data_IF_105942102232
#
_entry.id   IF_105942102232
#
_cell.length_a   1.000
_cell.length_b   1.000
_cell.length_c   1.000
_cell.angle_alpha   90.00
_cell.angle_beta   90.00
_cell.angle_gamma   90.00
#
_symmetry.space_group_name_H-M   'P 1'
#
loop_
_entity.id
_entity.type
_entity.pdbx_description
1 polymer ?
#
# COMPACT_ATOMS: atom_id res chain seq x y z
N UNK A 1 -22.94 7.05 12.26
CA UNK A 1 -22.36 5.80 12.38
C UNK A 1 -20.56 6.05 11.84
N UNK A 2 -19.82 5.70 11.82
CA UNK A 2 -18.58 5.54 11.43
C UNK A 2 -18.48 5.68 9.81
N UNK A 3 -19.45 4.76 9.55
CA UNK A 3 -19.38 4.41 7.90
C UNK A 3 -20.33 5.81 7.52
N UNK A 4 -21.03 6.19 7.94
CA UNK A 4 -21.76 7.66 7.66
C UNK A 4 -20.90 8.72 7.47
N UNK A 5 -20.19 9.18 8.54
CA UNK A 5 -18.84 10.20 8.58
C UNK A 5 -18.28 9.93 7.27
N UNK A 6 -17.63 8.57 7.25
CA UNK A 6 -16.70 8.60 6.49
C UNK A 6 -17.33 9.05 4.75
N UNK A 7 -18.41 8.32 4.57
CA UNK A 7 -19.15 9.10 3.37
C UNK A 7 -19.53 10.68 3.15
N UNK A 8 -19.70 11.24 4.35
CA UNK A 8 -20.09 12.84 4.73
C UNK A 8 -18.68 13.30 4.45
N UNK A 9 -17.58 12.97 4.99
CA UNK A 9 -15.92 13.54 4.30
C UNK A 9 -15.98 14.08 3.26
N UNK A 10 -16.26 12.77 2.13
CA UNK A 10 -15.89 12.60 1.27
C UNK A 10 -16.77 13.38 -0.18
N UNK A 11 -18.11 13.89 0.62
CA UNK A 11 -19.21 14.67 0.05
C UNK A 11 -18.70 16.31 0.15
N UNK A 12 -18.37 16.50 1.49
CA UNK A 12 -17.77 17.98 1.94
C UNK A 12 -16.77 18.06 0.99
N UNK A 13 -15.58 17.26 1.13
CA UNK A 13 -13.73 17.13 0.83
C UNK A 13 -14.12 17.65 -1.21
N UNK A 14 -15.00 17.04 -1.58
CA UNK A 14 -15.18 17.05 -3.24
C UNK A 14 -15.64 18.46 -2.99
N UNK A 15 -16.47 19.31 -2.21
CA UNK A 15 -17.45 20.52 -2.82
C UNK A 15 -16.21 21.27 -2.56
N UNK A 16 -15.10 21.33 -1.84
CA UNK A 16 -13.87 21.72 -1.51
C UNK A 16 -12.74 21.75 -2.47
N UNK A 17 -12.66 20.75 -3.62
CA UNK A 17 -12.02 20.49 -4.85
C UNK A 17 -10.67 19.81 -4.26
N UNK A 18 -11.32 18.64 -3.13
CA UNK A 18 -10.60 17.40 -2.75
C UNK A 18 -10.80 16.56 -3.45
N UNK A 19 -9.72 15.86 -3.79
CA UNK A 19 -10.47 14.03 -4.10
C UNK A 19 -9.41 13.18 -3.14
N UNK A 20 -10.26 11.78 -2.95
CA UNK A 20 -9.86 10.91 -2.72
C UNK A 20 -8.50 10.41 -2.90
N UNK A 21 -7.29 9.90 -2.82
CA UNK A 21 -5.93 9.44 -4.15
C UNK A 21 -5.49 8.20 -3.24
N UNK A 22 -5.97 8.12 -2.27
CA UNK A 22 -6.15 6.84 -1.37
C UNK A 22 -6.98 6.61 -0.47
N UNK A 23 -6.92 5.30 0.71
CA UNK A 23 -8.46 4.79 1.36
C UNK A 23 -8.30 5.76 2.39
N UNK A 24 -7.28 6.60 2.93
CA UNK A 24 -7.75 7.66 4.00
C UNK A 24 -7.28 9.28 3.95
N UNK A 25 -6.85 9.38 2.67
CA UNK A 25 -6.33 10.73 2.32
C UNK A 25 -6.73 11.36 1.23
N UNK A 26 -7.33 12.73 1.40
CA UNK A 26 -7.58 13.75 0.61
C UNK A 26 -6.76 14.28 -0.24
N UNK A 27 -6.50 14.96 -1.15
CA UNK A 27 -5.75 16.20 -1.78
C UNK A 27 -6.44 17.10 -2.76
N UNK A 28 -6.16 18.47 -3.29
CA UNK A 28 -6.43 19.06 -4.19
C UNK A 28 -5.06 18.63 -5.38
N UNK A 29 -5.98 18.36 -6.19
CA UNK A 29 -4.99 17.80 -7.49
C UNK A 29 -3.45 18.35 -7.92
N UNK A 30 -2.79 17.81 -7.69
CA UNK A 30 -1.29 17.83 -7.94
C UNK A 30 -0.59 17.89 -6.38
N UNK A 31 -1.24 17.93 -5.32
CA UNK A 31 -1.21 17.93 -3.66
C UNK A 31 -1.17 16.67 -3.65
N UNK A 32 -1.71 15.40 -4.22
CA UNK A 32 -0.99 14.68 -3.56
C UNK A 32 0.18 14.25 -2.64
N UNK A 33 0.28 13.90 -0.97
CA UNK A 33 1.12 13.35 -0.70
C UNK A 33 1.93 12.22 -1.42
N UNK A 34 3.08 12.36 -1.93
CA UNK A 34 4.10 11.81 -2.69
C UNK A 34 4.99 10.71 -1.60
N UNK A 35 5.09 11.03 -0.78
CA UNK A 35 5.55 10.18 0.37
C UNK A 35 4.45 9.04 0.59
N UNK A 36 3.44 8.94 0.99
CA UNK A 36 2.45 8.28 1.06
C UNK A 36 2.01 7.70 -0.35
N UNK A 37 1.95 7.92 -1.48
CA UNK A 37 2.03 7.40 -2.69
C UNK A 37 3.42 6.38 -2.94
N UNK A 38 4.72 6.96 -2.41
CA UNK A 38 5.90 5.77 -2.46
C UNK A 38 5.68 4.30 -1.93
N UNK A 39 5.31 4.82 -0.50
CA UNK A 39 4.70 3.35 -0.03
C UNK A 39 3.33 2.45 -0.52
N UNK A 40 2.27 2.83 -0.56
CA UNK A 40 1.43 2.58 -1.64
C UNK A 40 1.95 1.64 -2.97
N UNK A 41 2.81 2.50 -3.07
CA UNK A 41 3.52 2.01 -4.71
C UNK A 41 4.67 0.89 -4.55
N UNK A 42 5.10 0.97 -3.53
CA UNK A 42 6.27 -0.07 -2.83
C UNK A 42 7.39 0.22 -3.29
N UNK A 43 7.54 2.18 -2.98
CA UNK A 43 9.17 2.54 -3.88
C UNK A 43 9.88 2.39 -2.66
N UNK A 44 11.38 2.38 -2.94
CA UNK A 44 12.53 2.02 -1.61
C UNK A 44 12.51 3.77 -0.97
N UNK A 45 12.76 3.62 -0.07
CA UNK A 45 12.74 4.32 1.32
C UNK A 45 13.51 4.17 2.41
N UNK A 46 14.21 5.06 2.87
CA UNK A 46 15.42 4.57 3.75
C UNK A 46 14.50 5.74 5.32
N UNK A 47 14.18 5.00 6.70
CA UNK A 47 13.52 5.62 7.20
C UNK A 47 14.95 5.96 8.40
N UNK A 48 14.28 7.53 8.26
CA UNK A 48 15.63 7.85 9.82
C UNK A 48 14.66 8.16 10.96
N UNK A 49 15.50 7.64 12.07
CA UNK A 49 15.04 8.43 13.20
C UNK A 49 15.10 6.80 14.17
N UNK A 50 14.54 6.97 15.36
CA UNK A 50 14.28 6.05 16.09
C UNK A 50 13.13 5.06 16.08
N UNK A 51 13.44 3.64 15.42
CA UNK A 51 12.25 2.73 15.06
C UNK A 51 12.14 2.94 13.89
N UNK A 52 12.64 3.48 12.85
CA UNK A 52 12.12 3.78 11.59
C UNK A 52 12.12 2.62 10.59
N UNK A 53 11.45 2.55 10.04
CA UNK A 53 11.54 1.43 9.67
C UNK A 53 12.26 1.86 7.81
N UNK A 54 12.69 0.83 6.98
CA UNK A 54 13.26 1.10 5.41
C UNK A 54 13.24 -0.36 4.60
N UNK A 55 12.93 -0.54 2.98
CA UNK A 55 12.62 -0.63 2.22
C UNK A 55 13.89 -0.36 1.17
N UNK A 56 14.40 -1.13 0.95
CA UNK A 56 15.63 -1.33 -0.11
C UNK A 56 15.97 -2.06 -1.14
N UNK A 57 14.77 -2.24 -2.30
CA UNK A 57 14.83 -3.45 -3.61
C UNK A 57 13.74 -4.54 -2.47
N UNK A 58 14.90 -5.98 -1.89
CA UNK A 58 13.99 -6.71 -0.78
C UNK A 58 14.23 -6.82 0.47
N UNK A 59 15.20 -5.97 0.58
CA UNK A 59 15.85 -5.65 2.10
C UNK A 59 14.96 -4.91 3.02
N UNK A 60 14.11 -5.13 4.04
CA UNK A 60 13.42 -4.39 4.72
C UNK A 60 14.15 -4.52 6.20
N UNK A 61 14.67 -3.65 6.65
CA UNK A 61 15.10 -3.42 8.04
C UNK A 61 14.42 -2.23 8.86
N UNK A 62 14.51 -2.30 10.40
CA UNK A 62 13.96 -1.04 11.14
C UNK A 62 15.43 -0.59 11.94
N UNK A 63 15.77 0.73 12.33
CA UNK A 63 16.06 1.24 13.28
C UNK A 63 15.68 0.65 14.48
N UNK A 64 16.36 0.41 15.56
CA UNK A 64 16.21 0.42 17.27
C UNK A 64 15.43 1.52 17.32
N UNK A 65 14.23 0.82 18.34
CA UNK A 65 13.54 1.13 19.57
C UNK A 65 14.01 1.69 20.70
N UNK A 66 15.03 1.28 20.84
CA UNK A 66 16.05 1.82 22.43
C UNK A 66 16.69 3.35 21.92
N UNK A 67 16.34 4.10 23.05
CA UNK A 67 16.84 5.36 22.57
C UNK A 67 18.41 5.50 22.74
N UNK A 68 18.68 4.75 23.91
CA UNK A 68 20.01 4.85 24.22
C UNK A 68 21.06 4.06 23.57
N UNK A 69 20.76 3.15 22.79
CA UNK A 69 21.18 2.14 21.99
C UNK A 69 21.25 3.71 20.36
N UNK A 70 20.50 3.81 20.23
CA UNK A 70 20.39 4.54 19.21
C UNK A 70 21.15 6.28 19.28
N UNK A 71 21.14 6.80 20.13
CA UNK A 71 21.71 7.90 20.73
C UNK A 71 23.33 7.70 20.71
N UNK A 72 24.16 6.28 21.26
CA UNK A 72 24.77 5.75 21.35
C UNK A 72 25.81 5.24 19.91
N UNK A 73 24.56 4.84 19.41
CA UNK A 73 25.51 4.24 17.89
C UNK A 73 25.24 5.17 16.36
N UNK A 74 24.01 6.67 16.82
CA UNK A 74 23.64 7.26 15.49
C UNK A 74 25.15 7.23 14.84
N UNK A 75 25.73 7.36 15.04
CA UNK A 75 26.90 7.61 13.99
C UNK A 75 27.54 6.37 12.80
N UNK A 76 27.07 5.50 13.41
CA UNK A 76 27.13 3.65 12.96
C UNK A 76 25.92 3.28 12.38
N UNK A 77 25.05 3.61 10.97
CA UNK A 77 24.13 3.06 11.29
C UNK A 77 23.61 1.34 11.08
N UNK A 78 24.99 0.97 10.40
CA UNK A 78 25.00 -0.98 10.90
C UNK A 78 24.69 -1.17 12.52
N UNK A 79 24.61 -0.47 13.54
CA UNK A 79 24.72 -1.21 14.48
C UNK A 79 23.31 -0.98 15.32
N UNK A 80 22.31 0.32 14.56
CA UNK A 80 21.17 0.64 15.25
C UNK A 80 19.62 0.02 14.24
N UNK A 81 20.71 -0.61 12.58
CA UNK A 81 19.55 -1.50 11.67
C UNK A 81 19.30 -2.78 12.31
N UNK A 82 17.89 -3.42 13.02
CA UNK A 82 17.48 -4.47 13.08
C UNK A 82 16.63 -4.89 12.34
N UNK A 83 15.52 -6.06 12.69
CA UNK A 83 14.80 -7.04 12.17
C UNK A 83 14.66 -6.90 10.83
N UNK A 84 16.12 -7.10 10.17
CA UNK A 84 16.67 -7.48 9.12
C UNK A 84 15.45 -8.65 8.48
N UNK A 85 14.65 -8.64 6.97
CA UNK A 85 14.21 -9.53 6.58
C UNK A 85 14.50 -9.37 5.09
N UNK A 86 14.43 -10.68 4.14
CA UNK A 86 14.83 -10.74 2.50
C UNK A 86 13.39 -11.14 2.79
N UNK A 87 12.71 -10.00 1.63
CA UNK A 87 11.24 -10.14 0.63
C UNK A 87 11.61 -11.62 -0.01
N UNK A 88 10.79 -12.19 0.12
CA UNK A 88 10.38 -13.87 -0.83
C UNK A 88 9.53 -12.77 -2.58
N UNK A 89 9.69 -13.50 -3.27
CA UNK A 89 9.07 -12.76 -4.70
C UNK A 89 7.70 -12.81 -3.70
N UNK A 90 6.98 -13.84 -3.15
CA UNK A 90 5.73 -14.31 -3.00
C UNK A 90 5.07 -12.92 -2.20
N UNK A 91 6.02 -12.65 -0.79
CA UNK A 91 5.77 -11.14 -0.60
C UNK A 91 5.93 -10.06 -1.20
N UNK A 92 6.50 -10.18 -2.26
CA UNK A 92 6.86 -8.79 -3.26
C UNK A 92 5.24 -8.50 -4.35
N UNK A 93 5.08 -9.83 -4.34
CA UNK A 93 3.62 -10.08 -5.25
C UNK A 93 2.64 -9.66 -4.35
N UNK A 94 2.55 -10.40 -3.03
CA UNK A 94 1.22 -9.92 -2.36
C UNK A 94 1.22 -8.69 -1.86
N UNK A 95 2.77 -7.68 -1.41
CA UNK A 95 2.63 -6.13 -0.93
C UNK A 95 2.36 -5.45 -2.92
N UNK A 96 2.63 -5.64 -3.65
CA UNK A 96 2.01 -4.87 -4.52
C UNK A 96 0.63 -5.00 -4.75
N UNK A 97 -0.38 -6.01 -4.16
CA UNK A 97 -1.75 -6.38 -4.51
C UNK A 97 -2.19 -5.31 -3.13
N UNK A 98 -1.63 -5.66 -2.04
CA UNK A 98 -2.70 -4.96 -0.87
C UNK A 98 -2.22 -3.99 -0.75
N UNK A 99 -0.84 -3.28 -0.95
CA UNK A 99 -0.54 -1.76 -0.93
C UNK A 99 -1.21 -0.96 -1.74
N UNK A 100 -1.13 -1.80 -2.97
CA UNK A 100 -1.56 -0.79 -4.24
C UNK A 100 -3.06 -0.62 -4.57
N UNK A 101 -3.53 -1.77 -3.56
CA UNK A 101 -5.27 -1.69 -3.58
C UNK A 101 -5.54 -0.15 -2.55
N UNK A 102 -4.81 0.19 -1.79
CA UNK A 102 -4.70 1.30 -1.26
C UNK A 102 -4.69 2.49 -1.90
N UNK A 103 -4.75 2.25 -3.13
CA UNK A 103 -4.69 3.65 -4.64
C UNK A 103 -6.06 3.33 -4.55
N UNK A 104 -6.65 4.63 -5.16
CA UNK A 104 -7.91 4.93 -5.50
C UNK A 104 -7.54 4.15 -6.90
N UNK A 105 -7.00 4.40 -7.33
CA UNK A 105 -6.57 4.00 -8.86
C UNK A 105 -5.95 2.72 -8.91
N UNK A 106 -5.51 2.23 -7.87
CA UNK A 106 -5.65 0.61 -7.73
C UNK A 106 -4.31 0.02 -8.58
N UNK A 107 -4.14 -1.54 -9.07
CA UNK A 107 -3.43 -1.58 -9.23
C UNK A 107 -3.27 -2.10 -10.92
N UNK A 108 -2.02 -1.56 -11.77
CA UNK A 108 -1.83 -2.18 -12.86
C UNK A 108 -1.37 -3.36 -12.83
N UNK A 109 -2.56 -4.45 -13.89
CA UNK A 109 -2.17 -5.50 -14.76
C UNK A 109 -0.93 -5.94 -15.92
N UNK A 110 -0.87 -4.77 -16.14
CA UNK A 110 0.94 -4.51 -16.94
C UNK A 110 2.22 -4.08 -16.22
N UNK A 111 1.84 -3.31 -14.96
CA UNK A 111 3.12 -3.32 -14.21
C UNK A 111 3.46 -4.55 -13.44
N UNK A 112 1.96 -5.25 -12.88
CA UNK A 112 2.49 -6.71 -12.59
C UNK A 112 3.18 -7.72 -13.34
N UNK A 113 2.51 -7.53 -14.61
CA UNK A 113 3.29 -8.41 -15.27
C UNK A 113 4.68 -8.42 -15.90
N UNK A 114 4.84 -6.77 -15.86
CA UNK A 114 6.26 -6.41 -16.33
C UNK A 114 7.18 -7.05 -14.75
N UNK A 115 6.96 -6.62 -13.68
CA UNK A 115 7.81 -6.70 -12.76
C UNK A 115 7.83 -8.00 -12.43
N UNK A 116 6.68 -8.99 -12.32
CA UNK A 116 6.40 -10.67 -11.70
C UNK A 116 6.75 -11.61 -13.15
N UNK A 117 6.89 -11.05 -14.09
CA UNK A 117 7.01 -12.22 -15.26
C UNK A 117 5.63 -12.95 -15.82
N UNK A 118 4.63 -12.77 -15.16
CA UNK A 118 3.43 -13.85 -15.01
C UNK A 118 2.39 -12.55 -15.00
N UNK A 119 0.75 -12.89 -15.50
CA UNK A 119 -0.20 -12.34 -15.13
C UNK A 119 -0.79 -12.20 -13.76
N UNK A 120 -1.83 -11.58 -12.85
CA UNK A 120 -2.23 -11.45 -11.94
C UNK A 120 -3.08 -12.40 -11.79
N UNK A 121 -3.66 -12.83 -12.77
CA UNK A 121 -4.97 -13.56 -12.89
C UNK A 121 -3.98 -15.41 -12.34
N UNK A 122 -2.84 -15.66 -12.93
CA UNK A 122 -2.16 -16.63 -12.69
C UNK A 122 -2.11 -17.02 -11.32
N UNK A 123 -1.86 -15.63 -10.33
CA UNK A 123 -1.36 -15.95 -8.97
C UNK A 123 -2.69 -15.69 -7.83
N UNK A 124 -3.69 -14.69 -8.60
CA UNK A 124 -4.86 -14.06 -7.85
C UNK A 124 -6.13 -14.71 -8.19
N UNK A 125 -6.37 -15.36 -9.39
CA UNK A 125 -7.52 -15.25 -10.47
C UNK A 125 -8.41 -15.59 -9.16
N UNK A 126 -8.55 -16.91 -8.69
CA UNK A 126 -9.60 -17.20 -7.72
C UNK A 126 -10.24 -15.72 -6.27
N UNK A 127 -9.23 -15.42 -6.13
CA UNK A 127 -9.63 -13.98 -5.35
C UNK A 127 -9.81 -12.93 -6.34
N UNK A 128 -9.63 -12.78 -6.85
CA UNK A 128 -10.12 -11.55 -8.54
C UNK A 128 -11.79 -12.00 -8.37
N UNK A 129 -11.32 -12.88 -8.94
CA UNK A 129 -12.93 -13.59 -9.36
C UNK A 129 -13.77 -13.46 -7.61
N UNK A 130 -13.63 -13.93 -6.87
CA UNK A 130 -14.74 -14.03 -5.81
C UNK A 130 -14.83 -12.60 -5.32
N UNK A 131 -13.83 -11.45 -5.65
CA UNK A 131 -14.39 -10.05 -4.78
C UNK A 131 -15.24 -8.95 -6.07
N UNK A 132 -14.57 -9.38 -7.59
CA UNK A 132 -15.61 -9.28 -8.75
C UNK A 132 -17.10 -9.68 -8.35
N UNK A 133 -17.16 -10.79 -8.31
CA UNK A 133 -18.60 -11.04 -8.00
C UNK A 133 -19.16 -10.65 -7.11
N UNK A 134 -18.80 -10.05 -5.83
CA UNK A 134 -19.35 -9.58 -4.79
C UNK A 134 -19.67 -7.94 -5.11
N UNK A 135 -18.64 -7.61 -6.02
CA UNK A 135 -19.06 -6.07 -6.17
C UNK A 135 -18.00 -4.98 -6.02
N UNK A 136 -16.80 -5.26 -4.93
CA UNK A 136 -16.00 -5.15 -4.10
C UNK A 136 -14.53 -4.80 -5.15
N UNK A 137 -13.97 -5.55 -5.54
CA UNK A 137 -13.21 -5.02 -6.66
C UNK A 137 -13.56 -4.50 -8.06
N UNK A 138 -13.14 -3.90 -8.60
CA UNK A 138 -13.54 -3.75 -10.10
C UNK A 138 -12.24 -3.74 -11.20
N UNK A 139 -12.92 -3.61 -12.37
CA UNK A 139 -11.24 -3.64 -13.46
C UNK A 139 -11.95 -2.80 -14.57
N UNK A 140 -10.87 -1.87 -14.82
CA UNK A 140 -11.04 -0.77 -15.74
C UNK A 140 -10.14 -0.83 -16.43
N UNK A 141 -9.68 -0.26 -17.68
CA UNK A 141 -8.42 -0.23 -18.75
C UNK A 141 -7.59 -0.85 -18.03
N UNK A 142 -7.68 -1.91 -17.80
CA UNK A 142 -5.70 -2.76 -17.27
C UNK A 142 -6.12 -2.63 -15.75
N UNK A 143 -6.43 -1.87 -15.17
CA UNK A 143 -6.60 -1.52 -13.68
C UNK A 143 -7.39 -2.49 -12.86
N UNK A 144 -7.15 -3.19 -11.64
CA UNK A 144 -7.96 -3.63 -10.71
C UNK A 144 -7.74 -2.98 -9.48
N UNK A 145 -8.78 -2.36 -9.10
CA UNK A 145 -9.35 -1.10 -8.08
C UNK A 145 -10.19 -1.90 -7.13
N UNK A 146 -10.53 -1.33 -5.66
CA UNK A 146 -11.76 -1.08 -4.76
C UNK A 146 -12.63 -0.50 -5.30
N UNK A 147 -13.86 -0.89 -5.32
CA UNK A 147 -15.34 -0.16 -5.29
C UNK A 147 -15.41 0.76 -3.88
N UNK A 148 -16.48 1.66 -3.81
CA UNK A 148 -16.80 2.45 -2.93
C UNK A 148 -17.19 1.50 -1.56
N UNK A 149 -17.77 0.29 -2.12
CA UNK A 149 -18.23 -0.66 -0.96
C UNK A 149 -17.05 -1.74 -0.21
N UNK A 150 -15.92 -1.92 -1.78
CA UNK A 150 -14.64 -2.60 -1.19
C UNK A 150 -13.85 -1.71 -0.44
N UNK A 151 -13.61 -0.80 -0.52
CA UNK A 151 -13.28 0.50 0.66
C UNK A 151 -13.33 0.04 2.17
N UNK A 152 -14.41 0.49 2.11
CA UNK A 152 -15.24 -0.02 3.67
C UNK A 152 -15.23 -1.49 4.12
N UNK A 153 -14.45 -2.03 3.25
CA UNK A 153 -14.12 -3.79 3.71
C UNK A 153 -12.84 -4.19 3.37
N UNK A 154 -11.98 -3.52 3.28
CA UNK A 154 -10.40 -3.21 2.23
C UNK A 154 -9.38 -4.10 3.12
N UNK A 155 -9.66 -4.07 3.95
CA UNK A 155 -8.55 -4.91 4.97
C UNK A 155 -9.01 -6.36 5.15
N UNK A 156 -10.38 -6.62 5.26
CA UNK A 156 -10.77 -8.24 4.61
C UNK A 156 -9.92 -8.44 3.12
N UNK A 157 -10.64 -7.38 2.33
CA UNK A 157 -10.20 -7.87 0.66
C UNK A 157 -8.95 -7.64 0.59
N UNK A 158 -7.94 -7.45 1.78
CA UNK A 158 -6.24 -7.22 0.78
C UNK A 158 -5.68 -8.00 2.01
N UNK A 159 -6.11 -9.10 2.42
CA UNK A 159 -6.10 -9.96 3.44
C UNK A 159 -6.25 -11.45 2.60
N UNK A 160 -7.12 -11.36 2.04
CA UNK A 160 -6.92 -12.88 0.82
C UNK A 160 -5.65 -12.54 -0.49
N UNK A 161 -4.73 -11.56 -0.25
CA UNK A 161 -3.95 -11.19 -1.70
C UNK A 161 -2.30 -11.58 -0.79
N UNK A 162 -2.39 -12.10 0.68
CA UNK A 162 -1.31 -12.72 1.11
C UNK A 162 -1.39 -14.11 0.57
N UNK A 163 -0.01 -14.29 0.38
CA UNK A 163 0.44 -16.16 -0.14
C UNK A 163 1.20 -16.67 1.03
#
# INVERSE_FOLDING_TARGET
>A
TEYRMYEDVAVVLKEYGYHQYEISNYAKAGCECRHNEGYWQRKDYLGLGLGAASLLGKERFSNTSDMQEYLKNSSAPEKIQKNWELLTREDEMAEFMFLGLRMTQGVSKKEFQEYFGTAIENIYGEVLKKYKKQGLLLEESGRIFLSREGIHVSNAVMADFLL
#
